data_IF_175941340206
#
_entry.id   IF_175941340206
#
_cell.length_a   1.000
_cell.length_b   1.000
_cell.length_c   1.000
_cell.angle_alpha   90.00
_cell.angle_beta   90.00
_cell.angle_gamma   90.00
#
_symmetry.space_group_name_H-M   'P 1'
#
loop_
_entity.id
_entity.type
_entity.pdbx_description
1 polymer ?
#
# COMPACT_ATOMS: atom_id res chain seq x y z
N UNK A 1 29.80 0.52 -18.07
CA UNK A 1 28.40 -0.22 -16.70
C UNK A 1 28.07 1.15 -15.60
N UNK A 2 26.70 1.22 -16.41
CA UNK A 2 25.68 2.42 -15.17
C UNK A 2 25.70 1.80 -13.92
N UNK A 3 26.62 2.53 -12.63
CA UNK A 3 26.08 1.67 -11.25
C UNK A 3 24.88 1.97 -10.83
N UNK A 4 24.18 0.92 -10.28
CA UNK A 4 22.82 0.12 -10.46
C UNK A 4 22.87 1.29 -9.24
N UNK A 5 21.31 1.63 -9.72
CA UNK A 5 20.47 3.03 -8.86
C UNK A 5 20.68 2.74 -7.51
N UNK A 6 20.60 1.48 -7.07
CA UNK A 6 20.56 1.37 -5.40
C UNK A 6 22.09 2.05 -4.70
N UNK A 7 23.50 1.74 -5.26
CA UNK A 7 24.68 2.37 -5.04
C UNK A 7 24.54 4.23 -4.79
N UNK A 8 23.88 4.62 -5.74
CA UNK A 8 23.55 6.30 -5.84
C UNK A 8 22.58 6.71 -4.41
N UNK A 9 21.53 5.89 -4.52
CA UNK A 9 20.30 5.87 -3.64
C UNK A 9 20.97 5.94 -1.73
N UNK A 10 21.95 5.68 -1.60
CA UNK A 10 22.60 4.84 -0.05
C UNK A 10 23.13 6.22 0.45
N UNK A 11 24.32 6.74 -0.50
CA UNK A 11 25.10 7.82 -0.04
C UNK A 11 24.05 9.10 -0.52
N UNK A 12 23.31 9.59 -1.21
CA UNK A 12 22.13 10.35 -1.12
C UNK A 12 21.29 10.50 -0.12
N UNK A 13 21.00 9.27 0.99
CA UNK A 13 20.21 9.41 1.74
C UNK A 13 20.93 9.78 3.60
N UNK A 14 21.94 9.42 3.05
CA UNK A 14 22.90 10.17 4.37
C UNK A 14 22.87 11.28 4.12
N UNK A 15 23.33 12.28 3.04
CA UNK A 15 23.50 13.66 2.84
C UNK A 15 22.19 14.43 3.38
N UNK A 16 20.57 13.34 3.31
CA UNK A 16 19.81 14.00 3.82
C UNK A 16 19.40 13.71 5.06
N UNK A 17 19.41 13.04 6.12
CA UNK A 17 19.72 12.58 7.63
C UNK A 17 20.03 11.10 7.65
N UNK A 18 20.13 10.73 9.06
CA UNK A 18 20.32 9.80 9.07
C UNK A 18 18.86 8.64 9.41
N UNK A 19 17.81 9.45 9.41
CA UNK A 19 16.28 8.60 9.74
C UNK A 19 15.85 8.49 7.90
N UNK A 20 16.23 9.04 6.69
CA UNK A 20 16.17 8.68 5.50
C UNK A 20 17.40 7.56 4.98
N UNK A 21 18.67 7.64 5.83
CA UNK A 21 19.84 6.46 5.54
C UNK A 21 18.68 5.29 5.87
N UNK A 22 18.49 4.97 7.44
CA UNK A 22 17.88 3.81 7.83
C UNK A 22 16.24 3.17 7.14
N UNK A 23 15.91 4.72 7.10
CA UNK A 23 14.69 3.99 5.94
C UNK A 23 14.87 3.40 4.26
N UNK A 24 15.54 4.00 3.66
CA UNK A 24 16.70 3.91 2.63
C UNK A 24 16.79 2.47 2.36
N UNK A 25 18.00 1.82 3.55
CA UNK A 25 18.55 0.66 3.79
C UNK A 25 16.99 -0.25 4.35
N UNK A 26 15.97 0.13 5.04
CA UNK A 26 14.85 -0.52 5.10
C UNK A 26 14.34 -0.79 3.86
N UNK A 27 13.67 -0.23 2.97
CA UNK A 27 13.59 -0.36 2.06
C UNK A 27 14.11 -0.54 1.16
N UNK A 28 15.64 -0.92 0.82
CA UNK A 28 16.64 -2.35 0.01
C UNK A 28 16.15 -3.45 0.66
N UNK A 29 16.31 -3.68 2.03
CA UNK A 29 16.57 -5.06 2.29
C UNK A 29 14.72 -5.56 2.47
N UNK A 30 13.65 -4.85 2.22
CA UNK A 30 12.23 -5.25 2.52
C UNK A 30 12.40 -5.63 1.05
N UNK A 31 12.79 -5.06 -0.02
CA UNK A 31 13.07 -5.39 -1.46
C UNK A 31 13.57 -6.96 -1.69
N UNK A 32 14.51 -7.02 -0.79
CA UNK A 32 15.45 -7.56 -1.24
C UNK A 32 14.91 -9.45 -0.60
N UNK A 33 14.47 -9.03 0.62
CA UNK A 33 13.44 -10.34 1.08
C UNK A 33 12.37 -10.35 0.53
N UNK A 34 11.99 -9.71 -0.17
CA UNK A 34 10.38 -9.82 -0.86
C UNK A 34 11.03 -10.51 -2.11
N UNK A 35 12.02 -10.82 -2.93
CA UNK A 35 12.22 -10.99 -4.08
C UNK A 35 13.59 -12.12 -3.60
N UNK A 36 14.27 -12.45 -3.03
CA UNK A 36 15.51 -12.86 -3.02
C UNK A 36 15.74 -14.50 -2.42
N UNK A 37 16.18 -15.61 -2.26
CA UNK A 37 16.49 -17.16 -1.44
C UNK A 37 16.56 -16.11 0.01
N UNK A 38 16.63 -16.98 1.04
CA UNK A 38 15.80 -17.96 1.30
C UNK A 38 14.17 -17.70 1.45
N UNK A 39 13.93 -16.34 1.40
CA UNK A 39 13.16 -15.30 2.34
C UNK A 39 11.71 -15.78 0.78
N UNK A 40 11.92 -15.02 -0.09
CA UNK A 40 10.90 -14.56 -1.45
C UNK A 40 9.54 -14.49 -0.67
N UNK A 41 9.60 -13.28 0.48
CA UNK A 41 7.76 -12.90 0.89
C UNK A 41 7.10 -13.12 -0.26
N UNK A 42 7.10 -12.54 -1.30
CA UNK A 42 6.23 -12.29 -3.01
C UNK A 42 5.78 -13.49 -2.73
N UNK A 43 6.60 -15.16 -2.62
CA UNK A 43 5.30 -16.28 -2.81
C UNK A 43 4.61 -16.72 -1.55
N UNK A 44 4.97 -15.86 -0.24
CA UNK A 44 4.23 -16.75 0.75
C UNK A 44 3.24 -16.14 1.02
N UNK A 45 2.14 -16.84 1.68
CA UNK A 45 1.19 -16.23 2.45
C UNK A 45 1.10 -15.34 3.05
N UNK A 46 0.10 -14.27 2.73
CA UNK A 46 -0.37 -13.13 3.84
C UNK A 46 1.23 -12.30 4.02
N UNK A 47 2.14 -12.73 3.68
CA UNK A 47 3.54 -11.30 3.53
C UNK A 47 3.53 -11.08 2.49
N UNK A 48 2.61 -11.60 1.00
CA UNK A 48 3.12 -10.70 -0.11
C UNK A 48 2.43 -9.49 -0.28
N UNK A 49 1.29 -9.13 0.22
CA UNK A 49 0.28 -8.30 0.47
C UNK A 49 0.63 -7.49 1.78
N UNK A 50 0.99 -7.50 2.66
CA UNK A 50 0.93 -7.14 3.89
C UNK A 50 3.03 -6.16 3.82
N UNK A 51 3.63 -6.69 2.91
CA UNK A 51 5.27 -6.30 2.76
C UNK A 51 4.75 -5.01 2.21
N UNK A 52 3.65 -5.98 0.67
CA UNK A 52 3.84 -4.43 -0.26
C UNK A 52 3.01 -3.36 0.22
N UNK A 53 2.24 -3.80 1.34
CA UNK A 53 1.09 -2.25 2.19
C UNK A 53 2.35 -1.43 2.80
N UNK A 54 3.10 -2.22 3.72
CA UNK A 54 4.47 -1.46 4.40
C UNK A 54 5.41 -1.14 3.51
N UNK A 55 5.66 -1.44 2.39
CA UNK A 55 6.40 -0.94 1.50
C UNK A 55 6.35 0.46 0.54
N UNK A 56 4.81 0.60 0.07
CA UNK A 56 4.75 1.28 -0.56
C UNK A 56 3.56 2.32 0.70
N UNK A 57 2.95 2.42 1.32
CA UNK A 57 2.02 3.19 2.02
C UNK A 57 2.78 3.72 3.52
N UNK A 58 3.98 3.41 4.19
CA UNK A 58 4.79 3.51 5.20
C UNK A 58 5.76 4.03 4.54
N UNK A 59 7.00 3.47 3.91
CA UNK A 59 8.12 3.62 3.51
C UNK A 59 8.72 4.97 2.94
N UNK A 60 7.94 5.07 1.83
CA UNK A 60 7.61 6.52 0.73
C UNK A 60 7.62 7.79 2.00
N UNK A 61 6.09 7.92 2.34
CA UNK A 61 5.60 9.04 3.68
C UNK A 61 6.75 9.25 4.63
N UNK A 62 7.36 8.31 4.74
CA UNK A 62 8.36 8.57 5.98
C UNK A 62 9.91 8.60 5.58
N UNK A 63 10.23 8.34 4.47
CA UNK A 63 11.29 9.07 3.72
C UNK A 63 10.81 10.45 3.13
N UNK A 64 9.94 10.57 2.46
CA UNK A 64 9.14 12.15 2.08
C UNK A 64 9.70 12.81 3.70
N UNK A 65 8.56 12.41 4.47
CA UNK A 65 8.65 13.28 6.06
C UNK A 65 9.61 13.74 6.16
N UNK A 66 10.76 12.74 6.03
CA UNK A 66 12.26 12.52 7.00
C UNK A 66 13.36 13.81 6.52
N UNK A 67 12.99 13.91 4.98
CA UNK A 67 13.62 15.01 4.30
C UNK A 67 12.93 16.40 4.41
N UNK A 68 12.04 16.38 5.03
CA UNK A 68 11.43 18.01 5.39
C UNK A 68 10.75 18.56 6.60
N UNK A 69 10.77 17.75 7.73
CA UNK A 69 10.64 17.36 9.41
C UNK A 69 11.47 16.41 9.76
N UNK A 70 11.45 16.84 10.85
CA UNK A 70 11.15 15.78 12.16
C UNK A 70 10.35 13.90 12.22
N UNK A 71 10.62 13.23 11.88
CA UNK A 71 9.22 11.97 12.26
C UNK A 71 9.39 11.95 13.37
N UNK A 72 8.05 12.03 13.42
CA UNK A 72 7.00 12.20 14.94
C UNK A 72 5.84 10.66 14.50
N UNK A 73 5.20 10.31 16.25
CA UNK A 73 4.61 9.47 16.21
C UNK A 73 3.19 10.08 15.63
N UNK A 74 3.32 11.13 14.86
CA UNK A 74 1.83 11.83 13.91
C UNK A 74 2.10 11.09 12.62
N UNK A 75 3.37 11.25 12.24
CA UNK A 75 3.54 10.71 10.82
C UNK A 75 3.51 9.48 10.76
N UNK A 76 4.18 8.34 11.64
CA UNK A 76 3.69 7.09 11.55
C UNK A 76 2.22 6.69 11.75
N UNK A 77 1.66 6.93 12.53
CA UNK A 77 0.18 7.44 12.63
C UNK A 77 -0.79 7.33 11.19
N UNK A 78 -0.50 8.70 10.06
CA UNK A 78 -1.47 8.84 9.01
C UNK A 78 -0.61 8.06 8.08
N UNK A 79 0.27 7.07 8.22
CA UNK A 79 1.01 5.63 7.62
C UNK A 79 0.04 4.47 7.25
N UNK A 80 -1.04 4.46 8.42
CA UNK A 80 -2.12 3.62 8.65
C UNK A 80 -2.97 2.92 7.56
N UNK A 81 -3.56 4.16 7.40
CA UNK A 81 -5.04 3.82 6.36
C UNK A 81 -4.47 3.56 4.74
N UNK A 82 -2.67 3.77 4.77
CA UNK A 82 -2.28 3.63 3.51
C UNK A 82 -1.46 2.21 3.54
N UNK A 83 -1.45 1.55 4.22
CA UNK A 83 -0.85 0.18 4.63
C UNK A 83 -2.27 -0.41 4.47
N UNK A 84 -3.21 -0.23 4.99
CA UNK A 84 -4.52 -0.88 4.73
C UNK A 84 -4.80 -1.20 3.37
N UNK A 85 -4.64 0.47 2.92
CA UNK A 85 -5.71 0.69 0.77
C UNK A 85 -4.38 -0.27 0.10
N UNK A 86 -2.90 -0.04 0.14
CA UNK A 86 -1.79 -0.64 -0.45
C UNK A 86 -1.84 -2.02 -0.32
N UNK A 87 -2.18 -2.88 1.01
CA UNK A 87 -2.40 -4.16 0.58
C UNK A 87 -3.73 -4.86 0.39
N UNK A 88 -5.16 -3.92 0.53
CA UNK A 88 -5.96 -4.03 -0.38
C UNK A 88 -5.60 -3.95 -1.73
N UNK A 89 -5.36 -3.32 -1.96
CA UNK A 89 -4.95 -3.12 -3.69
C UNK A 89 -3.93 -4.01 -4.31
N UNK A 90 -3.00 -4.69 -3.59
CA UNK A 90 -2.25 -5.76 -3.85
C UNK A 90 -2.97 -6.76 -4.07
N UNK A 91 -3.93 -6.95 -3.01
CA UNK A 91 -4.12 -8.48 -3.08
C UNK A 91 -5.52 -8.39 -4.13
N UNK A 92 -6.20 -7.44 -4.47
CA UNK A 92 -7.04 -7.57 -5.87
C UNK A 92 -6.13 -7.48 -7.02
N UNK A 93 -4.70 -6.64 -6.92
CA UNK A 93 -4.05 -6.89 -8.22
C UNK A 93 -3.86 -8.42 -8.53
N UNK A 94 -3.41 -9.46 -7.57
CA UNK A 94 -3.17 -11.02 -7.42
C UNK A 94 -4.02 -11.42 -7.99
N UNK A 95 -5.13 -11.23 -8.35
CA UNK A 95 -6.54 -12.26 -8.52
C UNK A 95 -6.46 -12.37 -10.12
N UNK A 96 -5.88 -11.60 -10.77
CA UNK A 96 -6.12 -12.23 -12.18
C UNK A 96 -5.21 -13.23 -12.49
N UNK A 97 -4.05 -13.28 -11.99
CA UNK A 97 -2.93 -14.34 -11.47
C UNK A 97 -2.90 -15.51 -10.58
N UNK A 98 -4.25 -15.86 -9.90
CA UNK A 98 -4.82 -17.05 -9.03
C UNK A 98 -3.83 -18.15 -10.04
N UNK A 99 -4.40 -18.44 -11.49
CA UNK A 99 -3.81 -19.25 -12.07
C UNK A 99 -2.88 -19.77 -12.51
N UNK A 100 -2.22 -18.80 -13.02
CA UNK A 100 -0.77 -18.50 -13.22
C UNK A 100 0.08 -18.97 -12.04
N UNK A 101 -0.10 -18.40 -11.24
CA UNK A 101 0.54 -18.73 -9.48
C UNK A 101 0.35 -19.45 -8.96
N UNK A 102 -0.76 -20.60 -8.62
CA UNK A 102 -0.92 -21.97 -8.64
C UNK A 102 -0.25 -22.65 -9.35
N UNK A 103 0.17 -22.74 -10.69
CA UNK A 103 0.53 -23.93 -11.71
C UNK A 103 1.88 -23.49 -11.11
N UNK A 104 2.11 -22.43 -11.13
CA UNK A 104 3.96 -22.32 -10.51
C UNK A 104 4.11 -22.46 -9.21
N UNK A 105 3.06 -23.29 -8.43
CA UNK A 105 3.21 -23.94 -6.90
C UNK A 105 3.27 -22.51 -6.24
N UNK A 106 3.04 -20.81 -6.42
CA UNK A 106 3.42 -19.89 -5.81
C UNK A 106 2.08 -19.83 -4.75
N UNK A 107 2.69 -19.50 -3.51
CA UNK A 107 1.30 -19.49 -2.58
C UNK A 107 1.07 -18.15 -2.00
N UNK A 108 0.40 -17.12 -3.12
CA UNK A 108 0.48 -15.79 -2.68
C UNK A 108 -1.24 -15.78 -2.03
N UNK A 109 -1.59 -15.00 -1.20
CA UNK A 109 -2.59 -14.94 -0.64
C UNK A 109 -4.03 -14.93 -1.19
N UNK A 110 -3.81 -14.01 -2.37
CA UNK A 110 -4.92 -14.49 -3.50
C UNK A 110 -5.69 -16.13 -4.05
N UNK A 111 -4.09 -16.90 -4.55
CA UNK A 111 -3.99 -18.36 -4.60
C UNK A 111 -5.16 -19.32 -3.56
N UNK A 112 -4.08 -19.03 -2.28
CA UNK A 112 -4.66 -19.49 -1.23
C UNK A 112 -6.36 -19.17 -0.78
N UNK A 113 -6.53 -17.76 -1.09
CA UNK A 113 -8.06 -17.56 -0.09
C UNK A 113 -9.06 -18.37 -1.13
N UNK A 114 -8.22 -17.66 -2.93
CA UNK A 114 -9.19 -18.02 -3.94
C UNK A 114 -10.27 -16.40 -4.01
N UNK A 115 -10.69 -16.09 -5.19
CA UNK A 115 -11.48 -14.72 -5.67
C UNK A 115 -12.05 -14.49 -4.91
N UNK A 116 -13.34 -15.16 -4.28
CA UNK A 116 -14.25 -14.37 -3.46
C UNK A 116 -13.98 -13.98 -2.49
N UNK A 117 -13.11 -14.80 -1.24
CA UNK A 117 -12.33 -14.43 -0.07
C UNK A 117 -11.36 -13.53 -0.12
N UNK A 118 -10.40 -13.54 -1.27
CA UNK A 118 -9.66 -12.12 -1.25
C UNK A 118 -10.57 -10.76 -1.71
N UNK A 119 -11.45 -10.92 -2.43
CA UNK A 119 -12.49 -9.78 -2.39
C UNK A 119 -13.03 -8.90 -1.00
N UNK A 120 -13.97 -10.13 -0.03
CA UNK A 120 -14.09 -9.69 0.54
C UNK A 120 -13.07 -9.12 2.00
N UNK A 121 -11.56 -9.79 1.84
CA UNK A 121 -10.28 -9.26 2.74
C UNK A 121 -10.29 -7.78 2.08
N UNK A 122 -10.24 -7.67 1.18
CA UNK A 122 -9.74 -6.46 0.34
C UNK A 122 -10.69 -5.30 0.41
N UNK A 123 -12.29 -6.19 0.63
CA UNK A 123 -13.34 -4.52 1.30
C UNK A 123 -12.83 -4.82 2.52
N UNK A 124 -12.67 -5.61 3.42
CA UNK A 124 -12.34 -5.18 4.97
C UNK A 124 -11.49 -4.18 5.38
N UNK A 125 -10.07 -4.70 4.36
CA UNK A 125 -9.24 -3.36 4.23
C UNK A 125 -9.38 -2.04 4.04
N UNK A 126 -10.03 -2.38 2.72
CA UNK A 126 -10.63 -0.79 2.88
C UNK A 126 -11.58 0.05 3.36
N UNK A 127 -12.31 -0.81 4.02
CA UNK A 127 -13.42 -0.09 5.31
C UNK A 127 -12.43 -0.10 6.17
N UNK A 128 -11.29 -0.72 6.76
CA UNK A 128 -10.47 -0.46 8.08
C UNK A 128 -9.54 0.80 7.63
N UNK A 129 -9.16 1.14 6.38
CA UNK A 129 -8.52 2.43 5.61
C UNK A 129 -9.40 3.21 5.62
N UNK A 130 -10.64 3.90 5.26
CA UNK A 130 -11.60 4.47 5.56
C UNK A 130 -11.79 5.17 6.88
N UNK A 131 -12.35 3.56 7.68
CA UNK A 131 -12.76 4.13 9.38
C UNK A 131 -11.44 4.75 10.50
N UNK A 132 -10.30 3.57 9.86
CA UNK A 132 -9.09 5.04 10.33
C UNK A 132 -8.75 6.25 9.89
N UNK A 133 -8.97 6.73 8.40
CA UNK A 133 -8.35 7.94 8.09
C UNK A 133 -9.52 8.66 8.82
N UNK A 134 -10.82 8.97 8.90
CA UNK A 134 -11.97 9.29 9.45
C UNK A 134 -11.51 9.78 10.90
N UNK A 135 -11.23 8.70 11.42
CA UNK A 135 -10.59 8.85 12.87
C UNK A 135 -9.76 9.40 12.89
N UNK A 136 -8.20 9.71 12.11
CA UNK A 136 -7.42 10.49 11.96
C UNK A 136 -8.06 12.44 11.54
N UNK A 137 -8.87 12.35 11.09
CA UNK A 137 -9.39 13.81 10.54
C UNK A 137 -10.55 14.03 11.55
N UNK A 138 -11.06 13.42 12.49
CA UNK A 138 -11.81 13.81 13.60
C UNK A 138 -10.87 13.96 15.05
N UNK A 139 -9.23 13.52 14.80
CA UNK A 139 -8.65 13.79 15.73
C UNK A 139 -7.63 14.75 15.40
N UNK A 140 -7.99 15.34 14.63
CA UNK A 140 -6.85 16.83 13.92
C UNK A 140 -5.59 16.33 13.23
N UNK A 141 -5.58 15.11 12.87
CA UNK A 141 -3.98 14.54 12.49
C UNK A 141 -4.25 15.38 10.42
N UNK A 142 -5.18 15.12 10.57
CA UNK A 142 -5.92 15.75 8.82
C UNK A 142 -6.76 17.20 9.17
N UNK A 143 -6.84 17.92 8.31
CA UNK A 143 -7.41 19.14 8.18
C UNK A 143 -9.19 18.26 7.88
N UNK A 144 -9.99 19.44 8.05
CA UNK A 144 -11.03 18.75 7.90
C UNK A 144 -11.54 18.63 6.44
N UNK A 145 -11.06 19.37 5.41
CA UNK A 145 -11.16 19.56 4.05
C UNK A 145 -10.37 18.18 4.02
N UNK A 146 -9.62 17.25 4.40
CA UNK A 146 -9.51 16.02 3.69
C UNK A 146 -10.66 14.80 3.66
N UNK A 147 -11.61 15.50 4.34
CA UNK A 147 -13.10 14.54 4.33
C UNK A 147 -13.38 14.06 2.47
N UNK A 148 -13.09 14.78 1.74
CA UNK A 148 -13.26 14.74 0.25
C UNK A 148 -12.37 13.27 0.12
N UNK A 149 -11.80 12.63 0.68
CA UNK A 149 -10.73 11.52 0.32
C UNK A 149 -12.15 10.29 0.93
N UNK A 150 -12.75 10.69 1.19
CA UNK A 150 -13.79 9.33 1.35
C UNK A 150 -14.82 9.41 0.39
N UNK A 151 -15.19 10.09 -0.26
CA UNK A 151 -15.85 10.34 -1.79
C UNK A 151 -15.89 9.30 -2.52
N UNK A 152 -14.43 8.48 -3.13
CA UNK A 152 -14.45 7.48 -4.11
C UNK A 152 -15.22 6.01 -2.97
N UNK A 153 -15.38 6.40 -1.46
CA UNK A 153 -15.36 4.98 -0.93
C UNK A 153 -17.08 4.09 -1.28
N UNK A 154 -18.33 5.03 -1.84
CA UNK A 154 -18.97 4.01 -2.04
C UNK A 154 -19.35 3.23 -3.40
N UNK A 155 -18.43 4.04 -4.46
CA UNK A 155 -17.73 3.78 -5.82
C UNK A 155 -16.93 2.45 -5.76
N UNK A 156 -15.79 2.24 -4.23
CA UNK A 156 -14.97 1.16 -4.40
C UNK A 156 -15.71 -0.01 -3.94
N UNK A 157 -16.57 0.36 -2.80
CA UNK A 157 -17.71 -1.01 -2.47
C UNK A 157 -18.91 -1.44 -3.55
N UNK A 158 -19.06 -0.43 -4.42
CA UNK A 158 -19.68 -0.74 -5.13
C UNK A 158 -19.18 -1.33 -6.51
N UNK A 159 -18.10 -1.19 -6.74
CA UNK A 159 -17.02 -2.40 -7.83
C UNK A 159 -16.96 -3.73 -6.84
N UNK A 160 -16.13 -3.56 -5.86
CA UNK A 160 -15.97 -4.58 -5.05
C UNK A 160 -17.41 -5.66 -5.04
N UNK A 161 -18.59 -5.09 -4.69
CA UNK A 161 -19.64 -5.80 -5.07
C UNK A 161 -19.91 -6.21 -6.23
N UNK A 162 -20.35 -5.73 -7.25
CA UNK A 162 -20.31 -6.24 -8.66
C UNK A 162 -18.65 -6.81 -8.89
N UNK A 163 -17.63 -6.66 -8.53
CA UNK A 163 -16.81 -8.08 -8.55
C UNK A 163 -16.87 -9.37 -7.87
N UNK A 164 -17.94 -9.26 -6.83
CA UNK A 164 -17.64 -10.74 -6.23
C UNK A 164 -18.96 -11.48 -7.20
N UNK A 165 -19.90 -10.71 -8.65
CA UNK A 165 -20.64 -11.35 -9.20
C UNK A 165 -20.31 -11.20 -10.95
N UNK A 166 -19.35 -10.59 -11.11
CA UNK A 166 -18.72 -10.15 -12.46
C UNK A 166 -17.41 -11.40 -12.69
N UNK A 167 -16.89 -12.27 -13.48
CA UNK A 167 -16.14 -12.79 -13.64
C UNK A 167 -15.06 -11.82 -15.13
N UNK A 168 -14.19 -10.91 -14.42
CA UNK A 168 -13.44 -10.18 -15.34
C UNK A 168 -12.37 -9.17 -15.58
N UNK A 169 -11.41 -8.80 -15.90
CA UNK A 169 -10.09 -8.16 -15.40
C UNK A 169 -10.53 -6.65 -15.36
N UNK A 170 -11.61 -6.39 -16.34
CA UNK A 170 -12.21 -5.34 -16.34
C UNK A 170 -12.81 -4.04 -14.54
N UNK A 171 -13.48 -5.23 -14.37
CA UNK A 171 -14.07 -5.36 -13.22
C UNK A 171 -12.50 -4.27 -12.05
N UNK A 172 -11.74 -4.95 -12.09
CA UNK A 172 -10.46 -4.66 -11.38
C UNK A 172 -9.78 -3.66 -12.08
N UNK A 173 -9.81 -3.13 -12.99
CA UNK A 173 -9.13 -2.17 -13.86
C UNK A 173 -9.79 -0.86 -13.00
N UNK A 174 -11.15 -0.54 -13.20
CA UNK A 174 -11.85 0.65 -12.46
C UNK A 174 -11.44 0.62 -10.98
N UNK A 175 -11.21 -0.25 -10.09
CA UNK A 175 -10.54 -0.72 -9.00
C UNK A 175 -9.57 0.85 -8.59
N UNK A 176 -8.49 0.07 -9.56
CA UNK A 176 -7.17 0.46 -9.57
C UNK A 176 -7.26 1.92 -9.80
N UNK A 177 -8.39 2.27 -10.53
CA UNK A 177 -8.44 4.16 -10.75
C UNK A 177 -8.90 4.63 -9.27
N UNK A 178 -9.85 3.89 -9.27
CA UNK A 178 -10.62 4.69 -7.72
C UNK A 178 -9.53 4.65 -6.76
N UNK A 179 -8.68 3.86 -6.74
CA UNK A 179 -8.02 3.01 -5.26
C UNK A 179 -6.77 4.61 -5.39
N UNK A 180 -5.87 4.75 -6.75
CA UNK A 180 -5.02 5.95 -6.71
C UNK A 180 -5.47 7.14 -7.07
N UNK A 181 -6.56 7.87 -7.35
CA UNK A 181 -7.18 8.32 -6.69
C UNK A 181 -7.44 9.27 -5.48
N UNK A 182 -7.55 7.75 -4.90
CA UNK A 182 -7.50 7.59 -3.43
C UNK A 182 -6.76 8.26 -2.66
N UNK A 183 -5.43 7.38 -2.96
CA UNK A 183 -4.25 7.45 -2.33
C UNK A 183 -3.64 8.99 -2.75
N UNK A 184 -3.97 9.74 -4.12
CA UNK A 184 -3.36 10.80 -4.44
C UNK A 184 -4.27 12.06 -3.70
N UNK A 185 -5.15 11.87 -3.10
CA UNK A 185 -6.13 12.51 -2.01
C UNK A 185 -5.54 12.69 -1.06
N UNK A 186 -4.93 11.42 -0.67
CA UNK A 186 -4.66 11.42 0.83
C UNK A 186 -3.43 11.71 0.90
N UNK A 187 -2.70 11.99 0.07
CA UNK A 187 -1.05 11.95 -0.30
C UNK A 187 -1.34 13.53 -0.14
N UNK A 188 -1.86 14.54 -1.07
CA UNK A 188 -2.62 15.60 -1.20
C UNK A 188 -2.67 16.39 -0.02
N UNK A 189 -3.43 15.66 1.16
CA UNK A 189 -4.24 16.11 2.24
C UNK A 189 -3.37 16.09 3.25
N UNK A 190 -1.96 15.40 3.30
CA UNK A 190 -0.76 15.03 4.03
C UNK A 190 -0.16 16.14 3.73
N UNK A 191 0.02 16.96 2.75
CA UNK A 191 0.65 17.91 2.28
C UNK A 191 0.32 19.56 2.67
N UNK A 192 -1.15 18.99 2.97
CA UNK A 192 -1.76 20.91 3.84
C UNK A 192 -1.83 20.46 5.25
N UNK A 193 -1.07 19.20 5.62
CA UNK A 193 -1.31 18.82 7.28
C UNK A 193 0.02 19.14 7.76
N UNK A 194 1.41 19.22 7.29
CA UNK A 194 2.81 19.24 7.50
C UNK A 194 3.10 20.58 6.96
#
# INVERSE_FOLDING_TARGET
MCPHPVFFAIPCSLLINCHAFYLTVGGILSGTLYSVPPFRLKKRRYFDSIVNGIAYGMLPVLLGASAVSLLTVRVFLVCIPLIFGYTAGHMLLAIPHITSDAHAHIKTSAVMLGRKNTIKVAATLFGAMFVVFLAEVVCGLYPWEAIICLFPAPLIFLRLALALKEEGKEAFKILQILFLSVILLLLGALCLSV
#
